data_IF_187808312445
#
_entry.id   IF_187808312445
#
_cell.length_a   1.000
_cell.length_b   1.000
_cell.length_c   1.000
_cell.angle_alpha   90.00
_cell.angle_beta   90.00
_cell.angle_gamma   90.00
#
_symmetry.space_group_name_H-M   'P 1'
#
loop_
_entity.id
_entity.type
_entity.pdbx_description
1 polymer ?
#
# COMPACT_ATOMS: atom_id res chain seq x y z
N UNK A 1 33.94 -9.53 -4.61
CA UNK A 1 33.31 -10.03 -3.49
C UNK A 1 31.94 -8.68 -3.99
N UNK A 2 30.32 -9.42 -3.49
CA UNK A 2 29.11 -8.62 -4.34
C UNK A 2 29.13 -7.58 -2.44
N UNK A 3 28.69 -6.91 -3.45
CA UNK A 3 28.31 -5.58 -1.90
C UNK A 3 27.34 -4.81 -2.18
N UNK A 4 26.78 -5.14 -1.33
CA UNK A 4 25.27 -4.27 -0.54
C UNK A 4 25.05 -3.22 -0.41
N UNK A 5 24.25 -2.46 -0.61
CA UNK A 5 23.79 -1.16 0.37
C UNK A 5 23.17 -1.67 1.18
N UNK A 6 22.93 -1.23 2.65
CA UNK A 6 22.34 -1.68 4.00
C UNK A 6 21.76 -0.34 4.48
N UNK A 7 20.17 -0.41 4.35
CA UNK A 7 19.33 1.10 4.65
C UNK A 7 18.79 0.34 5.94
N UNK A 8 18.86 1.25 7.34
CA UNK A 8 17.43 0.91 8.27
C UNK A 8 16.49 1.90 8.07
N UNK A 9 15.07 1.07 7.99
CA UNK A 9 13.79 2.03 8.27
C UNK A 9 13.40 1.30 9.31
N UNK A 10 12.18 1.98 9.79
CA UNK A 10 11.50 1.78 10.60
C UNK A 10 10.32 0.03 10.33
N UNK A 11 10.04 -0.33 11.60
CA UNK A 11 9.80 -1.74 11.32
C UNK A 11 8.50 -1.90 11.36
N UNK A 12 7.76 -2.33 10.12
CA UNK A 12 6.79 -2.70 10.50
C UNK A 12 5.98 -3.85 9.76
N UNK A 13 4.77 -4.49 9.89
CA UNK A 13 4.25 -5.20 9.08
C UNK A 13 4.55 -5.48 7.52
N UNK A 14 3.71 -4.60 7.05
CA UNK A 14 3.37 -4.58 5.78
C UNK A 14 3.77 -3.26 4.55
N UNK A 15 4.15 -2.20 5.28
CA UNK A 15 4.11 -1.17 4.81
C UNK A 15 3.42 -0.61 3.95
N UNK A 16 1.91 -0.47 4.02
CA UNK A 16 1.04 -0.08 3.26
C UNK A 16 1.01 1.45 3.13
N UNK A 17 1.68 2.41 4.22
CA UNK A 17 1.30 3.94 3.89
C UNK A 17 0.92 4.30 5.08
N UNK A 18 -0.07 3.64 5.62
CA UNK A 18 -1.04 4.04 6.62
C UNK A 18 -0.62 3.30 8.02
N UNK A 19 -0.07 2.53 8.50
CA UNK A 19 -0.01 1.89 9.60
C UNK A 19 0.89 2.45 10.86
N UNK A 20 0.59 3.58 11.45
CA UNK A 20 1.19 3.67 12.87
C UNK A 20 0.54 3.35 13.84
N UNK A 21 -0.51 2.57 13.80
CA UNK A 21 -1.74 2.04 14.96
C UNK A 21 -0.83 0.94 16.20
N UNK A 22 0.67 0.47 16.30
CA UNK A 22 1.18 -0.08 16.54
C UNK A 22 2.99 0.05 17.06
N UNK A 23 2.61 1.33 17.32
CA UNK A 23 4.16 0.94 18.51
C UNK A 23 5.33 1.27 17.85
N UNK A 24 5.45 2.34 16.81
CA UNK A 24 6.62 2.67 16.41
C UNK A 24 6.50 4.21 16.44
N UNK A 25 7.51 4.63 17.87
CA UNK A 25 8.13 6.08 17.83
C UNK A 25 9.44 6.33 16.62
N UNK A 26 9.08 6.96 16.03
CA UNK A 26 10.24 7.42 15.49
C UNK A 26 10.10 8.85 15.01
N UNK A 27 10.71 10.11 15.34
CA UNK A 27 10.45 11.18 14.93
C UNK A 27 11.27 10.84 13.17
N UNK A 28 10.37 11.51 12.15
CA UNK A 28 10.37 11.70 10.81
C UNK A 28 10.50 10.55 10.23
N UNK A 29 9.45 9.48 10.24
CA UNK A 29 9.74 8.35 9.64
C UNK A 29 8.37 8.21 8.59
N UNK A 30 7.78 9.51 8.21
CA UNK A 30 6.85 9.53 7.49
C UNK A 30 6.66 9.13 5.92
N UNK A 31 7.82 8.78 5.61
CA UNK A 31 7.83 8.46 3.79
C UNK A 31 8.27 6.36 4.25
N UNK A 32 8.95 6.17 5.04
CA UNK A 32 9.27 4.94 5.45
C UNK A 32 8.40 4.28 4.58
N UNK A 33 7.72 4.66 5.30
CA UNK A 33 5.65 3.28 5.23
C UNK A 33 5.36 3.15 3.94
N UNK A 34 6.06 4.66 3.26
CA UNK A 34 5.95 3.98 1.69
C UNK A 34 6.86 2.95 1.10
N UNK A 35 7.75 2.12 1.69
CA UNK A 35 8.64 1.60 0.85
C UNK A 35 7.82 0.24 0.44
N UNK A 36 8.11 -0.16 -0.34
CA UNK A 36 7.55 -1.25 -1.05
C UNK A 36 5.77 -1.59 -1.34
N UNK A 37 6.28 -0.30 -1.60
CA UNK A 37 4.78 0.10 -2.46
C UNK A 37 5.28 0.13 -4.25
N UNK A 38 4.12 -0.28 -4.79
CA UNK A 38 4.59 -0.86 -6.24
C UNK A 38 3.52 1.10 -6.84
N UNK A 39 4.38 1.74 -7.31
CA UNK A 39 3.41 2.41 -8.50
C UNK A 39 4.18 2.25 -9.61
N UNK A 40 3.07 1.72 -10.78
CA UNK A 40 3.31 1.49 -12.19
C UNK A 40 4.16 0.42 -12.44
N UNK A 41 5.07 -0.49 -11.94
CA UNK A 41 5.79 -1.63 -12.02
C UNK A 41 7.38 -1.17 -11.30
N UNK A 42 7.34 0.44 -10.67
CA UNK A 42 8.49 0.55 -10.02
C UNK A 42 8.20 0.99 -8.29
N UNK A 43 9.30 0.60 -7.57
CA UNK A 43 9.54 1.01 -6.40
C UNK A 43 10.37 1.56 -6.07
N UNK A 44 10.16 2.51 -4.88
CA UNK A 44 10.92 3.96 -4.33
C UNK A 44 10.95 3.41 -3.01
N UNK A 45 12.43 3.75 -2.67
CA UNK A 45 13.43 3.45 -1.81
C UNK A 45 13.53 4.85 -0.64
N UNK A 46 12.58 4.96 0.32
CA UNK A 46 12.84 6.25 1.14
C UNK A 46 13.70 5.82 2.47
N UNK A 47 14.48 6.22 2.66
CA UNK A 47 15.70 6.32 3.23
C UNK A 47 15.87 7.32 4.68
N UNK A 48 16.18 6.52 5.99
CA UNK A 48 16.15 7.87 6.84
C UNK A 48 17.41 8.39 7.10
N UNK A 49 18.38 9.31 5.65
CA UNK A 49 19.30 9.80 5.86
C UNK A 49 19.08 10.94 4.70
N UNK A 50 19.99 12.33 5.20
CA UNK A 50 20.04 13.59 3.94
C UNK A 50 21.14 13.67 3.73
N UNK A 51 21.74 12.54 3.57
CA UNK A 51 23.41 12.64 2.68
C UNK A 51 23.69 10.94 2.53
N UNK A 52 23.85 10.60 1.70
CA UNK A 52 24.42 9.33 0.80
C UNK A 52 25.97 10.03 0.16
N UNK A 53 26.55 11.52 0.21
CA UNK A 53 27.25 11.57 -0.46
C UNK A 53 28.82 10.48 0.02
N UNK A 54 28.60 10.82 1.02
CA UNK A 54 29.97 9.54 1.41
C UNK A 54 29.89 8.33 1.25
N UNK A 55 28.88 7.74 0.51
CA UNK A 55 29.08 6.54 -0.02
C UNK A 55 28.68 6.44 -1.25
N UNK A 56 28.34 7.61 -2.12
CA UNK A 56 27.91 7.23 -3.58
C UNK A 56 28.91 9.03 -3.48
N UNK A 57 29.20 8.95 -4.63
CA UNK A 57 30.42 10.19 -5.46
C UNK A 57 29.71 10.19 -6.45
N UNK A 58 29.43 9.42 -7.49
CA UNK A 58 28.83 9.71 -8.39
C UNK A 58 26.75 10.67 -8.00
N UNK A 59 26.41 10.69 -9.59
CA UNK A 59 24.79 11.49 -8.93
C UNK A 59 24.21 9.78 -8.83
N UNK A 60 24.34 8.64 -9.37
CA UNK A 60 24.06 7.71 -8.83
C UNK A 60 25.01 6.26 -9.45
N UNK A 61 24.76 5.33 -8.29
CA UNK A 61 25.42 4.23 -8.27
C UNK A 61 24.50 2.72 -8.45
N UNK A 62 24.61 1.82 -9.06
CA UNK A 62 23.71 0.91 -9.51
C UNK A 62 24.59 -0.40 -8.30
N UNK A 63 23.21 -0.60 -7.64
CA UNK A 63 23.53 -1.90 -6.23
C UNK A 63 23.19 -3.24 -6.76
N UNK A 64 23.75 -3.93 -6.68
CA UNK A 64 23.51 -5.49 -7.01
C UNK A 64 22.12 -5.56 -6.15
N UNK A 65 22.36 -5.01 -4.86
CA UNK A 65 21.31 -5.46 -3.35
C UNK A 65 21.32 -4.01 -2.37
N UNK A 66 20.01 -3.17 -2.51
CA UNK A 66 19.35 -2.59 -1.70
C UNK A 66 18.91 -3.80 -0.56
N UNK A 67 19.41 -3.82 0.33
CA UNK A 67 19.06 -4.40 1.91
C UNK A 67 18.29 -3.34 2.84
N UNK A 68 16.94 -3.84 2.47
CA UNK A 68 16.20 -2.81 4.17
C UNK A 68 16.15 -4.20 5.30
N UNK A 69 16.53 -3.12 6.58
CA UNK A 69 16.55 -3.89 7.91
C UNK A 69 15.96 -2.61 8.77
N UNK A 70 15.17 -3.38 9.51
CA UNK A 70 14.48 -2.81 11.11
C UNK A 70 14.68 -3.46 11.90
N UNK A 71 14.89 -2.56 13.27
CA UNK A 71 15.17 -2.89 14.67
C UNK A 71 13.01 -3.64 14.98
N UNK A 72 13.11 -4.78 15.27
CA UNK A 72 11.75 -5.50 16.00
C UNK A 72 12.64 -5.37 17.96
N UNK A 73 11.47 -5.08 18.43
CA UNK A 73 11.51 -4.87 19.91
C UNK A 73 12.27 -5.32 20.67
N UNK A 74 11.72 -6.91 19.74
CA UNK A 74 11.96 -8.25 21.15
C UNK A 74 13.29 -8.98 20.12
N UNK A 75 13.25 -8.88 18.63
CA UNK A 75 14.11 -9.64 17.49
C UNK A 75 15.61 -9.21 17.35
N UNK A 76 16.08 -7.77 17.78
CA UNK A 76 16.60 -6.90 17.00
C UNK A 76 16.65 -6.78 15.48
N UNK A 77 17.85 -6.22 15.42
CA UNK A 77 17.78 -5.66 13.73
C UNK A 77 17.84 -6.96 12.46
N UNK A 78 16.74 -7.16 12.01
CA UNK A 78 16.12 -8.16 10.70
C UNK A 78 15.89 -7.25 9.47
N UNK A 79 16.56 -8.52 8.59
CA UNK A 79 16.06 -7.91 6.71
C UNK A 79 14.67 -7.84 6.87
N UNK A 80 13.98 -6.48 6.72
CA UNK A 80 12.69 -6.20 6.06
C UNK A 80 12.43 -7.32 4.55
N UNK A 81 13.57 -6.84 3.97
CA UNK A 81 13.45 -7.25 2.34
C UNK A 81 14.49 -6.18 1.53
N UNK A 82 14.17 -6.53 0.35
CA UNK A 82 15.38 -5.88 -0.57
C UNK A 82 15.11 -5.20 -2.00
N UNK A 83 15.69 -4.13 -2.64
CA UNK A 83 16.00 -4.37 -3.83
C UNK A 83 17.21 -4.73 -4.67
N UNK A 84 16.70 -5.35 -5.91
CA UNK A 84 17.77 -6.10 -6.10
C UNK A 84 17.97 -5.07 -7.80
N UNK A 85 19.66 -5.01 -8.31
CA UNK A 85 19.52 -4.04 -9.73
C UNK A 85 19.90 -3.24 -9.42
N UNK A 86 19.31 -2.41 -8.14
CA UNK A 86 18.87 -0.90 -7.67
C UNK A 86 19.48 0.23 -8.27
N UNK A 87 19.16 1.16 -8.55
CA UNK A 87 19.86 2.57 -8.58
C UNK A 87 19.63 3.49 -7.64
N UNK A 88 20.63 3.63 -6.47
CA UNK A 88 20.91 4.54 -5.53
C UNK A 88 21.60 5.83 -6.12
N UNK A 89 20.64 6.79 -5.75
CA UNK A 89 20.93 8.38 -6.29
C UNK A 89 21.89 9.17 -4.63
N UNK A 90 22.68 9.76 -5.53
CA UNK A 90 23.78 10.60 -4.30
C UNK A 90 22.60 10.98 -3.71
N UNK A 91 22.16 11.83 -4.33
CA UNK A 91 20.83 13.31 -3.27
C UNK A 91 19.72 12.94 -3.76
N UNK A 92 18.52 13.26 -3.09
CA UNK A 92 17.23 12.95 -2.83
C UNK A 92 16.76 13.22 -4.56
N UNK A 93 15.67 12.42 -4.75
CA UNK A 93 14.56 12.51 -5.87
C UNK A 93 13.72 12.87 -5.82
N UNK A 94 12.77 13.47 -6.29
CA UNK A 94 11.20 14.04 -5.77
C UNK A 94 10.70 13.45 -7.47
N UNK A 95 9.34 13.01 -7.15
CA UNK A 95 7.99 12.55 -7.88
C UNK A 95 7.29 13.24 -7.22
N UNK A 96 6.88 13.20 -5.61
CA UNK A 96 5.76 13.90 -5.10
C UNK A 96 6.64 14.50 -4.34
N UNK A 97 6.43 16.40 -4.23
CA UNK A 97 7.73 17.08 -3.26
C UNK A 97 7.63 16.72 -1.50
N UNK A 98 6.31 15.89 -1.51
CA UNK A 98 6.46 16.27 -0.04
C UNK A 98 7.28 14.26 0.13
N UNK A 99 7.52 13.75 -0.35
CA UNK A 99 7.95 11.91 -0.54
C UNK A 99 9.25 12.29 -1.03
N UNK A 100 10.72 12.50 -0.78
CA UNK A 100 11.50 12.31 -1.77
C UNK A 100 11.99 10.97 -1.52
N UNK A 101 12.97 10.24 -2.78
CA UNK A 101 13.52 8.74 -2.30
C UNK A 101 15.05 9.07 -3.21
N UNK A 102 15.80 8.09 -2.76
CA UNK A 102 16.97 7.43 -3.01
C UNK A 102 17.37 6.39 -3.62
N UNK A 103 16.35 5.21 -3.85
CA UNK A 103 16.37 4.21 -4.28
C UNK A 103 15.26 3.99 -5.40
N UNK A 104 15.62 3.61 -6.51
CA UNK A 104 14.51 3.17 -7.59
C UNK A 104 14.87 1.21 -8.18
N UNK A 105 14.21 0.75 -7.81
CA UNK A 105 14.10 -0.52 -8.63
C UNK A 105 12.67 -1.14 -9.69
N UNK A 106 13.31 -1.76 -10.13
CA UNK A 106 11.88 -2.79 -10.93
C UNK A 106 11.16 -3.73 -10.52
N UNK A 107 9.78 -3.79 -9.92
CA UNK A 107 8.68 -4.69 -9.39
C UNK A 107 9.35 -6.06 -9.86
N UNK A 108 9.79 -6.91 -10.47
CA UNK A 108 10.60 -7.97 -10.60
C UNK A 108 11.73 -8.58 -9.95
N UNK A 109 12.42 -6.80 -9.77
CA UNK A 109 13.38 -7.49 -8.57
C UNK A 109 13.85 -6.59 -7.09
N UNK A 110 12.09 -6.91 -6.55
CA UNK A 110 11.63 -6.28 -5.06
C UNK A 110 11.45 -7.15 -4.04
N UNK A 111 11.89 -7.38 -3.44
CA UNK A 111 11.14 -8.38 -2.08
C UNK A 111 11.03 -7.87 -0.80
N UNK A 112 9.53 -7.79 -0.98
CA UNK A 112 9.44 -7.80 0.65
C UNK A 112 8.93 -9.28 1.41
N UNK A 113 9.33 -9.05 2.62
CA UNK A 113 9.08 -10.43 3.51
C UNK A 113 8.27 -10.45 4.21
N UNK A 114 7.10 -11.32 4.87
CA UNK A 114 6.52 -11.53 5.63
C UNK A 114 7.52 -11.82 7.08
N UNK A 115 6.74 -11.22 8.23
CA UNK A 115 7.45 -10.49 9.33
C UNK A 115 7.90 -11.84 10.11
N UNK A 116 7.41 -13.15 9.95
CA UNK A 116 7.95 -14.50 10.28
C UNK A 116 8.87 -14.88 9.13
N UNK A 117 8.97 -14.67 8.39
CA UNK A 117 10.27 -14.87 7.20
C UNK A 117 11.69 -14.25 7.90
N UNK A 118 11.37 -12.84 8.41
CA UNK A 118 12.17 -11.89 8.71
C UNK A 118 13.47 -12.61 9.86
N UNK A 119 13.59 -13.18 9.68
CA UNK A 119 14.79 -14.49 10.27
C UNK A 119 16.10 -13.83 10.17
N UNK A 120 16.91 -13.35 9.39
CA UNK A 120 18.20 -13.37 9.65
C UNK A 120 18.31 -11.71 10.07
N UNK A 121 19.56 -12.01 11.45
CA UNK A 121 20.07 -10.74 12.00
C UNK A 121 20.94 -10.05 10.93
N UNK A 122 20.77 -8.51 11.65
CA UNK A 122 22.11 -8.14 10.89
C UNK A 122 22.95 -7.32 12.01
N UNK A 123 23.91 -6.97 11.95
CA UNK A 123 25.13 -6.26 13.16
C UNK A 123 25.73 -5.03 12.77
N UNK A 124 24.54 -3.99 12.47
CA UNK A 124 25.25 -2.54 11.88
C UNK A 124 24.77 -1.54 12.53
N UNK A 125 25.28 -0.63 13.21
CA UNK A 125 24.66 0.58 14.18
C UNK A 125 24.71 2.01 13.43
N UNK A 126 25.18 1.87 11.82
CA UNK A 126 24.66 3.24 11.20
C UNK A 126 23.24 3.15 10.62
N UNK A 127 23.12 4.21 9.92
CA UNK A 127 21.31 4.03 9.29
C UNK A 127 21.92 3.63 7.82
N UNK A 128 22.58 3.49 7.33
CA UNK A 128 22.89 3.29 6.02
C UNK A 128 24.41 2.66 5.93
N UNK A 129 25.06 1.73 5.66
CA UNK A 129 26.25 1.51 5.02
C UNK A 129 26.60 0.47 4.27
N UNK A 130 27.51 0.34 3.79
CA UNK A 130 27.80 -0.92 2.26
C UNK A 130 28.35 -2.09 3.15
N UNK A 131 28.72 -3.20 2.69
CA UNK A 131 28.49 -4.37 3.39
C UNK A 131 29.10 -5.16 1.99
N UNK A 132 29.69 -6.43 2.13
CA UNK A 132 30.10 -7.46 1.75
C UNK A 132 29.08 -8.38 2.23
N UNK A 133 28.41 -8.99 0.78
CA UNK A 133 27.42 -10.41 0.94
C UNK A 133 28.27 -11.74 0.95
N UNK A 134 28.24 -12.36 2.26
CA UNK A 134 28.69 -13.73 2.58
C UNK A 134 27.87 -14.80 1.72
N UNK A 135 27.80 -15.86 1.92
CA UNK A 135 27.67 -16.74 1.66
C UNK A 135 26.00 -17.22 2.24
N UNK A 136 26.06 -16.74 3.53
CA UNK A 136 25.12 -17.23 4.41
C UNK A 136 23.71 -16.34 4.00
N UNK A 137 24.43 -14.62 3.94
CA UNK A 137 23.43 -13.57 3.88
C UNK A 137 22.90 -14.12 1.52
N UNK A 138 23.41 -14.14 0.82
CA UNK A 138 23.26 -14.62 -0.29
C UNK A 138 22.46 -15.93 -0.13
N UNK A 139 22.68 -16.82 0.49
CA UNK A 139 21.45 -17.95 0.83
C UNK A 139 20.12 -17.87 1.09
N UNK A 140 20.14 -16.72 2.21
CA UNK A 140 18.72 -16.00 2.62
C UNK A 140 18.35 -15.17 1.90
N UNK A 141 19.10 -14.43 0.77
CA UNK A 141 18.48 -13.46 -0.25
C UNK A 141 17.63 -14.23 -1.21
N UNK A 142 18.55 -15.29 -1.53
CA UNK A 142 17.79 -16.94 -3.01
C UNK A 142 16.94 -17.22 -2.80
N UNK A 143 16.41 -17.98 -1.12
CA UNK A 143 15.50 -18.68 -0.89
C UNK A 143 14.43 -18.09 -0.04
N UNK A 144 13.97 -16.95 0.29
CA UNK A 144 13.28 -16.04 0.69
C UNK A 144 11.75 -16.02 -0.21
N UNK A 145 10.38 -16.25 0.63
CA UNK A 145 9.50 -16.02 -0.44
C UNK A 145 8.80 -13.98 -0.25
N UNK A 146 8.43 -13.66 -1.06
CA UNK A 146 8.14 -12.31 -0.96
C UNK A 146 6.58 -12.54 -0.90
N UNK A 147 6.01 -11.60 -0.10
CA UNK A 147 4.58 -11.16 -0.18
C UNK A 147 4.22 -10.19 -1.22
N UNK A 148 4.99 -8.98 -1.42
CA UNK A 148 4.72 -7.94 -2.70
C UNK A 148 4.22 -8.51 -3.88
N UNK A 149 3.35 -7.85 -4.60
CA UNK A 149 3.38 -8.41 -6.00
C UNK A 149 3.96 -7.55 -7.02
N UNK A 150 4.17 -8.32 -8.37
CA UNK A 150 4.81 -7.83 -9.79
C UNK A 150 3.87 -7.42 -10.68
N UNK A 151 4.20 -6.95 -11.99
CA UNK A 151 3.25 -6.59 -12.55
C UNK A 151 3.22 -8.04 -13.39
N UNK A 152 3.65 -9.15 -13.34
CA UNK A 152 3.26 -10.54 -14.07
C UNK A 152 2.47 -11.21 -13.12
N UNK A 153 2.64 -11.05 -12.02
CA UNK A 153 1.47 -11.58 -11.27
C UNK A 153 0.40 -11.63 -11.40
N UNK A 154 -0.18 -10.13 -12.11
CA UNK A 154 -1.54 -9.84 -12.36
C UNK A 154 -2.07 -11.42 -13.82
N UNK A 155 -1.15 -11.62 -14.13
CA UNK A 155 -1.30 -12.67 -15.19
C UNK A 155 -1.55 -14.35 -14.90
N UNK A 156 -0.72 -14.21 -13.49
CA UNK A 156 -0.65 -16.00 -13.06
C UNK A 156 -1.92 -15.81 -12.41
N UNK A 157 -2.03 -17.42 -13.25
CA UNK A 157 -3.10 -18.25 -12.37
C UNK A 157 -2.94 -19.39 -11.40
N UNK A 158 -3.68 -19.60 -10.42
CA UNK A 158 -3.59 -20.85 -9.58
C UNK A 158 -3.49 -22.21 -10.28
N UNK A 159 -2.47 -23.27 -9.77
CA UNK A 159 -2.61 -24.53 -10.40
C UNK A 159 -3.64 -25.09 -9.77
N UNK A 160 -4.41 -24.76 -9.04
CA UNK A 160 -5.22 -25.63 -8.29
C UNK A 160 -6.36 -26.34 -8.96
N UNK A 161 -6.91 -27.38 -8.55
CA UNK A 161 -8.39 -27.64 -8.92
C UNK A 161 -9.38 -27.02 -8.14
N UNK A 162 -10.07 -26.24 -9.41
CA UNK A 162 -11.16 -25.30 -9.12
C UNK A 162 -12.66 -26.16 -8.94
N UNK A 163 -13.19 -27.08 -8.12
CA UNK A 163 -13.92 -27.58 -8.53
C UNK A 163 -15.48 -27.60 -8.65
N UNK A 164 -15.49 -25.87 -8.42
CA UNK A 164 -16.95 -24.85 -9.03
C UNK A 164 -16.72 -23.57 -7.85
N UNK A 165 -17.36 -23.05 -9.23
CA UNK A 165 -17.25 -21.25 -8.84
C UNK A 165 -17.78 -21.05 -7.52
N UNK A 166 -18.70 -21.76 -6.74
CA UNK A 166 -19.18 -21.06 -5.00
C UNK A 166 -17.52 -21.94 -4.47
N UNK A 167 -17.03 -23.10 -4.46
CA UNK A 167 -15.73 -23.12 -3.93
C UNK A 167 -14.43 -22.78 -4.43
N UNK A 168 -14.24 -21.85 -5.31
CA UNK A 168 -13.40 -20.55 -5.49
C UNK A 168 -13.94 -19.57 -5.08
N UNK A 169 -14.78 -18.94 -4.75
CA UNK A 169 -15.46 -18.03 -4.11
C UNK A 169 -14.54 -18.26 -2.52
N UNK A 170 -15.08 -19.51 -1.92
CA UNK A 170 -14.49 -19.57 -0.73
C UNK A 170 -12.97 -19.68 -0.22
N UNK A 171 -12.23 -20.52 -2.01
CA UNK A 171 -10.76 -20.32 -1.87
C UNK A 171 -10.48 -18.66 -1.39
N UNK A 172 -10.70 -18.08 -2.68
CA UNK A 172 -10.27 -16.87 -2.87
C UNK A 172 -10.35 -15.61 -1.56
N UNK A 173 -11.71 -16.17 -0.85
CA UNK A 173 -12.03 -15.46 0.46
C UNK A 173 -11.12 -16.05 1.51
N UNK A 174 -11.12 -17.02 1.75
CA UNK A 174 -9.78 -17.72 2.53
C UNK A 174 -8.73 -17.17 2.02
N UNK A 175 -7.90 -16.85 1.12
CA UNK A 175 -7.33 -15.77 0.77
C UNK A 175 -6.62 -14.83 1.28
N UNK A 176 -8.01 -14.11 1.29
CA UNK A 176 -7.89 -12.67 1.61
C UNK A 176 -8.06 -12.19 2.96
N UNK A 177 -8.58 -13.53 3.58
CA UNK A 177 -9.09 -13.23 5.00
C UNK A 177 -6.82 -14.00 6.25
N UNK A 178 -6.70 -14.20 5.28
CA UNK A 178 -5.07 -15.12 5.43
C UNK A 178 -4.15 -13.89 4.96
N UNK A 179 -4.54 -13.03 4.15
CA UNK A 179 -4.09 -11.52 3.67
C UNK A 179 -2.90 -12.00 2.75
N UNK A 180 -3.36 -13.20 2.13
CA UNK A 180 -2.50 -13.80 1.05
C UNK A 180 -3.04 -13.27 -0.24
N UNK A 181 -2.74 -11.92 -0.61
CA UNK A 181 -3.48 -11.03 -1.98
C UNK A 181 -2.96 -11.72 -3.19
N UNK A 182 -1.33 -12.61 -3.20
CA UNK A 182 -0.71 -13.06 -4.33
C UNK A 182 -1.24 -14.33 -4.80
N UNK A 183 -1.67 -15.11 -3.38
CA UNK A 183 -2.70 -16.42 -3.78
C UNK A 183 -4.15 -16.23 -4.10
N UNK A 184 -4.77 -15.17 -3.24
CA UNK A 184 -5.72 -14.69 -3.76
C UNK A 184 -6.11 -14.18 -5.70
N UNK A 185 -5.23 -13.17 -5.92
CA UNK A 185 -5.10 -12.92 -7.15
C UNK A 185 -5.15 -14.46 -8.22
N UNK A 186 -4.22 -15.16 -7.83
CA UNK A 186 -3.97 -16.45 -8.07
C UNK A 186 -5.79 -16.88 -8.67
N UNK A 187 -5.96 -17.18 -7.91
CA UNK A 187 -7.21 -17.90 -7.48
C UNK A 187 -8.46 -17.09 -8.28
N UNK A 188 -8.48 -16.07 -8.42
CA UNK A 188 -9.40 -15.31 -9.20
C UNK A 188 -8.65 -15.20 -10.53
N UNK A 189 -8.00 -15.34 -11.23
CA UNK A 189 -7.64 -15.23 -12.27
C UNK A 189 -7.89 -16.52 -12.95
N UNK A 190 -7.64 -17.86 -11.93
CA UNK A 190 -7.95 -19.42 -12.45
C UNK A 190 -9.28 -19.34 -12.45
N UNK A 191 -10.06 -18.46 -11.70
CA UNK A 191 -11.68 -18.42 -11.64
C UNK A 191 -12.05 -17.90 -13.12
N UNK A 192 -11.79 -17.01 -13.10
CA UNK A 192 -12.43 -16.18 -14.82
C UNK A 192 -12.01 -17.13 -15.89
N UNK A 193 -10.68 -17.24 -15.83
CA UNK A 193 -10.47 -18.23 -16.79
C UNK A 193 -11.43 -19.81 -17.02
N UNK A 194 -11.83 -20.39 -16.03
CA UNK A 194 -12.45 -21.40 -15.67
C UNK A 194 -14.24 -21.43 -16.23
N UNK A 195 -14.37 -20.36 -15.09
CA UNK A 195 -15.92 -19.97 -15.37
C UNK A 195 -16.39 -18.33 -16.23
N UNK A 196 -15.32 -17.68 -16.97
CA UNK A 196 -15.54 -16.40 -17.19
C UNK A 196 -15.23 -15.43 -16.33
N UNK A 197 -15.64 -14.05 -17.32
CA UNK A 197 -15.41 -13.09 -16.29
C UNK A 197 -16.65 -12.38 -15.60
N UNK A 198 -17.49 -12.89 -14.51
CA UNK A 198 -18.21 -13.07 -14.19
C UNK A 198 -18.41 -11.84 -12.69
N UNK A 199 -19.25 -11.39 -12.31
CA UNK A 199 -19.23 -9.89 -11.48
C UNK A 199 -18.79 -10.07 -10.46
N UNK A 200 -19.19 -11.50 -9.84
CA UNK A 200 -18.43 -11.63 -8.69
C UNK A 200 -17.35 -11.51 -8.31
N UNK A 201 -16.55 -12.82 -9.58
CA UNK A 201 -15.09 -12.62 -9.75
C UNK A 201 -14.06 -11.56 -10.11
N UNK A 202 -14.92 -10.46 -11.03
CA UNK A 202 -14.59 -9.02 -11.03
C UNK A 202 -14.19 -8.34 -9.88
N UNK A 203 -15.63 -8.39 -9.31
CA UNK A 203 -15.62 -8.23 -7.53
C UNK A 203 -14.39 -8.61 -6.74
N UNK A 204 -14.09 -9.62 -6.85
CA UNK A 204 -12.77 -10.13 -5.71
C UNK A 204 -11.17 -9.62 -6.33
N UNK A 205 -11.27 -9.42 -7.69
CA UNK A 205 -10.03 -9.11 -8.70
C UNK A 205 -10.00 -7.15 -8.22
N UNK A 206 -11.13 -6.68 -8.49
CA UNK A 206 -11.01 -5.23 -7.71
C UNK A 206 -10.40 -5.22 -6.58
N UNK A 207 -11.40 -5.20 -5.74
CA UNK A 207 -10.82 -5.58 -4.22
C UNK A 207 -9.32 -6.10 -3.97
N UNK A 208 -9.30 -7.20 -4.79
CA UNK A 208 -7.46 -7.67 -4.73
C UNK A 208 -6.06 -6.14 -5.39
N UNK A 209 -6.65 -5.97 -6.38
CA UNK A 209 -6.29 -5.00 -6.88
C UNK A 209 -6.17 -3.66 -6.41
N UNK A 210 -7.31 -3.02 -5.25
CA UNK A 210 -7.40 -2.34 -4.60
C UNK A 210 -6.02 -1.95 -3.30
N UNK A 211 -6.61 -3.51 -3.25
CA UNK A 211 -5.61 -3.41 -2.39
C UNK A 211 -3.66 -3.73 -2.31
N UNK A 212 -3.30 -3.70 -3.48
CA UNK A 212 -1.96 -3.70 -3.98
C UNK A 212 -2.06 -1.82 -4.41
N UNK A 213 -2.90 -0.98 -4.20
CA UNK A 213 -2.88 0.15 -4.91
C UNK A 213 -2.91 0.55 -6.39
N UNK A 214 -3.46 -0.75 -7.21
CA UNK A 214 -2.97 -0.46 -8.65
C UNK A 214 -5.15 0.00 -8.65
N UNK A 215 -5.07 1.10 -8.78
CA UNK A 215 -6.28 2.15 -8.55
C UNK A 215 -6.98 2.18 -9.73
N UNK A 216 -5.54 2.55 -11.00
CA UNK A 216 -6.18 2.73 -12.27
C UNK A 216 -6.82 1.39 -13.09
N UNK A 217 -6.42 0.00 -12.56
CA UNK A 217 -6.94 -1.28 -13.03
C UNK A 217 -8.27 -1.65 -11.82
N UNK A 218 -8.52 -1.29 -10.62
CA UNK A 218 -9.15 -1.91 -10.00
C UNK A 218 -10.50 -0.91 -9.98
N UNK A 219 -10.36 0.45 -10.55
CA UNK A 219 -11.36 1.37 -11.38
C UNK A 219 -12.60 1.20 -12.96
N UNK A 220 -11.45 0.50 -13.94
CA UNK A 220 -11.81 -0.49 -14.58
C UNK A 220 -12.70 -1.40 -14.46
N UNK A 221 -12.21 -2.34 -13.23
CA UNK A 221 -12.69 -3.53 -12.97
C UNK A 221 -14.31 -3.38 -12.26
N UNK A 222 -14.40 -1.73 -11.30
CA UNK A 222 -15.26 -1.87 -10.58
C UNK A 222 -16.51 -1.33 -11.51
N UNK A 223 -15.65 -0.14 -12.43
CA UNK A 223 -16.71 0.15 -13.64
C UNK A 223 -17.25 -1.13 -14.62
N UNK A 224 -17.01 -2.07 -14.29
CA UNK A 224 -17.72 -2.97 -15.37
C UNK A 224 -18.71 -4.10 -14.40
N UNK A 225 -18.99 -3.46 -13.01
CA UNK A 225 -19.60 -3.82 -12.46
C UNK A 225 -20.33 -3.10 -11.61
N UNK A 226 -20.51 -1.72 -11.72
CA UNK A 226 -21.15 -0.48 -11.34
C UNK A 226 -22.63 -1.24 -11.64
N UNK A 227 -23.36 -1.55 -12.59
CA UNK A 227 -24.31 -1.45 -12.80
C UNK A 227 -24.93 -2.95 -12.67
N UNK A 228 -24.42 -3.79 -11.59
CA UNK A 228 -25.10 -4.97 -11.11
C UNK A 228 -25.73 -4.69 -9.63
N UNK A 229 -26.88 -4.25 -9.89
CA UNK A 229 -27.74 -4.08 -8.83
C UNK A 229 -27.63 -4.22 -7.13
N UNK A 230 -26.43 -5.97 -7.24
CA UNK A 230 -26.24 -6.63 -5.78
C UNK A 230 -24.79 -5.70 -5.60
N UNK A 231 -24.34 -5.05 -6.63
CA UNK A 231 -22.51 -5.24 -6.31
C UNK A 231 -22.59 -3.09 -6.38
N UNK A 232 -23.81 -2.72 -7.05
CA UNK A 232 -23.46 -1.29 -7.14
C UNK A 232 -23.03 -0.30 -5.84
N UNK A 233 -23.85 -0.69 -5.21
CA UNK A 233 -22.94 0.05 -3.64
C UNK A 233 -21.81 -0.09 -2.89
N UNK A 234 -21.18 -1.14 -3.29
CA UNK A 234 -20.05 -1.52 -3.11
C UNK A 234 -18.81 -1.04 -4.25
N UNK A 235 -19.37 -1.06 -5.59
CA UNK A 235 -18.82 -0.84 -6.74
C UNK A 235 -18.57 1.23 -6.72
N UNK A 236 -19.46 1.94 -6.07
CA UNK A 236 -19.73 2.84 -5.60
C UNK A 236 -18.47 3.76 -4.51
N UNK A 237 -18.64 2.78 -3.43
CA UNK A 237 -17.81 3.07 -2.50
C UNK A 237 -16.39 2.53 -2.89
N UNK A 238 -15.81 2.09 -3.86
CA UNK A 238 -14.43 1.22 -3.85
C UNK A 238 -13.72 2.40 -4.70
N UNK A 239 -14.60 3.06 -5.90
CA UNK A 239 -14.72 3.91 -6.49
C UNK A 239 -14.40 5.13 -6.17
N UNK A 240 -14.82 5.87 -4.87
CA UNK A 240 -15.24 6.68 -4.10
C UNK A 240 -13.54 6.86 -3.51
N UNK A 241 -13.28 5.79 -2.69
CA UNK A 241 -11.62 5.84 -2.10
C UNK A 241 -11.19 5.99 -3.36
N UNK A 242 -10.97 5.09 -4.84
CA UNK A 242 -10.03 5.08 -5.39
C UNK A 242 -9.94 6.67 -6.17
N UNK A 243 -10.80 7.54 -6.05
CA UNK A 243 -11.01 8.88 -6.68
C UNK A 243 -10.56 10.11 -5.76
N UNK A 244 -10.66 9.58 -4.01
CA UNK A 244 -9.99 10.30 -3.40
C UNK A 244 -8.88 10.11 -3.15
N UNK A 245 -7.99 9.00 -3.53
CA UNK A 245 -6.40 8.18 -3.34
C UNK A 245 -5.86 9.18 -4.28
N UNK A 246 -6.41 9.29 -5.49
CA UNK A 246 -6.14 10.59 -6.78
C UNK A 246 -6.47 11.32 -7.13
N UNK A 247 -6.57 12.30 -5.50
CA UNK A 247 -7.45 13.73 -5.80
C UNK A 247 -8.44 13.96 -6.72
N UNK A 248 -9.43 13.49 -7.07
CA UNK A 248 -10.48 13.49 -8.14
C UNK A 248 -11.75 13.84 -6.79
N UNK A 249 -11.69 14.66 -6.22
CA UNK A 249 -12.45 14.98 -5.27
C UNK A 249 -14.06 14.92 -5.48
N UNK A 250 -13.78 15.62 -7.31
CA UNK A 250 -15.38 15.62 -7.30
C UNK A 250 -16.57 14.11 -7.74
N UNK A 251 -15.24 13.28 -8.26
CA UNK A 251 -15.67 12.04 -8.53
C UNK A 251 -15.84 11.19 -7.64
N UNK A 252 -15.09 11.83 -6.56
CA UNK A 252 -15.47 10.66 -5.36
C UNK A 252 -16.31 10.93 -4.40
N UNK A 253 -17.23 12.40 -4.19
CA UNK A 253 -18.29 13.21 -3.76
C UNK A 253 -19.53 11.94 -4.64
N UNK A 254 -19.26 12.12 -5.81
CA UNK A 254 -20.51 11.56 -6.82
C UNK A 254 -20.73 10.02 -6.55
N UNK A 255 -19.39 9.28 -6.16
CA UNK A 255 -19.78 7.97 -5.82
C UNK A 255 -19.99 8.02 -4.62
N UNK A 256 -19.52 8.23 -3.70
CA UNK A 256 -20.04 7.93 -2.20
C UNK A 256 -21.65 8.54 -2.12
N UNK A 257 -22.03 9.40 -2.84
CA UNK A 257 -23.61 9.40 -2.99
C UNK A 257 -24.55 8.76 -3.49
N UNK A 258 -23.83 8.32 -3.87
CA UNK A 258 -24.25 7.04 -4.98
C UNK A 258 -24.45 5.60 -3.66
N UNK A 259 -23.98 5.98 -2.68
CA UNK A 259 -23.74 4.35 -1.53
C UNK A 259 -25.00 5.01 -0.52
N UNK A 260 -25.79 3.37 0.27
CA UNK A 260 -26.48 4.07 0.61
C UNK A 260 -26.61 3.37 2.28
N UNK A 261 -26.26 2.13 2.34
CA UNK A 261 -26.03 1.08 2.88
C UNK A 261 -24.70 0.98 3.41
N UNK A 262 -23.53 0.23 2.84
CA UNK A 262 -22.72 0.03 2.62
C UNK A 262 -22.02 1.21 3.72
N UNK A 263 -20.94 0.40 4.66
CA UNK A 263 -20.16 1.60 5.66
C UNK A 263 -20.78 3.01 5.53
N UNK A 264 -21.91 3.13 6.26
CA UNK A 264 -22.58 4.18 6.24
C UNK A 264 -22.13 5.32 6.67
N UNK A 265 -21.14 5.22 7.93
CA UNK A 265 -20.89 6.08 8.75
C UNK A 265 -19.22 6.27 8.17
N UNK A 266 -18.65 5.37 7.74
CA UNK A 266 -17.39 6.09 7.19
C UNK A 266 -17.47 6.60 5.46
N UNK A 267 -18.62 6.33 4.77
CA UNK A 267 -19.28 6.72 3.78
C UNK A 267 -19.58 8.61 3.81
N UNK A 268 -20.05 8.90 5.09
CA UNK A 268 -20.04 10.28 5.32
C UNK A 268 -19.08 10.85 6.21
N UNK A 269 -18.03 10.28 6.68
CA UNK A 269 -16.45 10.58 6.61
C UNK A 269 -15.70 10.70 5.80
N UNK A 270 -15.74 9.60 5.01
CA UNK A 270 -14.98 9.70 3.10
C UNK A 270 -15.45 11.08 2.33
N UNK A 271 -16.70 11.42 2.58
CA UNK A 271 -17.31 12.94 2.19
C UNK A 271 -17.30 13.99 2.69
N UNK A 272 -17.02 14.13 4.25
CA UNK A 272 -16.86 15.20 4.64
C UNK A 272 -15.25 15.20 4.25
N UNK A 273 -14.35 14.85 4.21
CA UNK A 273 -13.12 15.12 3.42
C UNK A 273 -13.31 14.99 2.54
N UNK A 274 -13.79 14.77 1.56
CA UNK A 274 -13.77 15.23 -0.14
C UNK A 274 -14.36 16.87 0.07
N UNK A 275 -15.20 16.74 0.50
CA UNK A 275 -16.02 18.33 0.44
C UNK A 275 -15.02 19.49 1.43
N UNK A 276 -14.40 18.98 2.12
CA UNK A 276 -13.00 19.83 2.82
C UNK A 276 -11.76 20.06 1.74
N UNK A 277 -11.43 18.96 0.90
CA UNK A 277 -10.52 19.29 0.26
C UNK A 277 -11.22 20.49 -1.06
N UNK A 278 -12.48 20.20 -1.26
CA UNK A 278 -13.23 21.09 -2.44
C UNK A 278 -13.60 22.68 -1.58
N UNK A 279 -13.14 22.79 -0.40
CA UNK A 279 -13.61 24.23 0.70
C UNK A 279 -14.60 24.33 0.88
N UNK A 280 -15.47 23.21 0.54
CA UNK A 280 -17.35 23.14 0.87
C UNK A 280 -16.93 22.88 2.72
N UNK A 281 -16.87 23.51 3.39
CA UNK A 281 -16.63 23.64 4.99
C UNK A 281 -17.75 23.06 5.48
N UNK A 282 -18.80 23.45 4.93
CA UNK A 282 -20.73 23.30 4.94
C UNK A 282 -20.88 22.11 5.03
N UNK A 283 -20.48 21.67 4.09
CA UNK A 283 -21.15 20.90 3.76
C UNK A 283 -20.23 19.41 4.23
N UNK A 284 -19.04 19.61 4.48
CA UNK A 284 -18.42 18.31 5.42
C UNK A 284 -18.80 18.55 6.54
N UNK A 285 -19.17 19.60 7.31
CA UNK A 285 -19.35 19.50 8.70
C UNK A 285 -20.69 18.82 8.97
N UNK A 286 -21.34 19.28 7.79
CA UNK A 286 -22.77 18.11 7.58
C UNK A 286 -22.36 16.81 7.55
N UNK A 287 -22.02 16.12 6.44
CA UNK A 287 -21.40 14.99 6.83
C UNK A 287 -20.86 14.56 7.71
N UNK A 288 -19.39 14.93 8.23
CA UNK A 288 -18.95 14.64 9.43
C UNK A 288 -20.14 14.20 10.78
N UNK A 289 -20.80 15.53 11.21
CA UNK A 289 -22.45 14.65 11.77
C UNK A 289 -23.19 14.22 11.67
N UNK A 290 -23.26 13.49 10.32
CA UNK A 290 -23.92 12.15 10.12
C UNK A 290 -23.10 10.97 10.59
N UNK A 291 -21.82 10.97 10.02
CA UNK A 291 -20.76 9.96 10.28
C UNK A 291 -20.88 9.92 12.29
N UNK A 292 -21.20 10.83 13.13
CA UNK A 292 -20.81 10.60 14.45
C UNK A 292 -22.27 10.47 15.05
N UNK A 293 -23.24 10.60 14.05
CA UNK A 293 -24.64 9.87 14.59
C UNK A 293 -24.68 8.49 14.77
N UNK A 294 -23.70 7.81 13.38
CA UNK A 294 -24.06 6.20 13.47
C UNK A 294 -22.97 5.87 14.14
N UNK A 295 -22.03 6.31 14.57
CA UNK A 295 -20.53 5.59 15.28
C UNK A 295 -19.27 6.96 15.78
N UNK A 296 -19.69 7.13 17.00
CA UNK A 296 -18.27 8.25 17.64
C UNK A 296 -17.44 7.44 17.32
N UNK A 297 -16.12 7.54 16.76
CA UNK A 297 -14.83 7.21 16.77
C UNK A 297 -13.73 8.85 16.90
N UNK A 298 -12.72 8.66 17.57
CA UNK A 298 -12.14 9.90 17.66
C UNK A 298 -11.88 10.23 16.91
N UNK A 299 -11.44 9.57 15.43
CA UNK A 299 -10.86 10.56 13.99
C UNK A 299 -11.96 11.04 13.99
N UNK A 300 -13.24 10.97 13.59
CA UNK A 300 -14.66 11.61 13.55
C UNK A 300 -14.70 12.66 14.31
N UNK A 301 -14.62 12.77 15.43
CA UNK A 301 -14.45 14.44 16.05
C UNK A 301 -13.10 14.78 16.26
N UNK A 302 -12.31 14.64 15.97
CA UNK A 302 -11.22 15.01 15.50
C UNK A 302 -11.00 15.97 14.35
N UNK A 303 -11.87 15.14 13.15
CA UNK A 303 -12.30 16.16 11.95
C UNK A 303 -12.85 17.04 12.05
N UNK A 304 -14.13 16.51 13.01
CA UNK A 304 -15.45 17.68 12.93
C UNK A 304 -14.56 19.00 13.88
N UNK A 305 -13.97 18.85 15.48
CA UNK A 305 -13.21 20.38 15.32
C UNK A 305 -12.52 20.80 14.46
N UNK A 306 -11.42 19.88 13.76
CA UNK A 306 -10.72 20.90 12.56
C UNK A 306 -11.19 21.85 12.04
N UNK A 307 -12.94 21.07 11.52
CA UNK A 307 -13.36 21.68 9.96
C UNK A 307 -14.56 22.93 10.91
N UNK A 308 -14.54 22.58 12.68
CA UNK A 308 -15.56 23.84 13.10
C UNK A 308 -14.72 25.11 13.00
N UNK A 309 -13.00 24.96 13.55
CA UNK A 309 -12.11 26.17 14.02
C UNK A 309 -11.73 26.55 12.37
N UNK A 310 -12.03 25.72 11.17
CA UNK A 310 -11.32 26.45 9.65
C UNK A 310 -12.65 27.09 9.41
N UNK A 311 -14.32 26.96 9.72
CA UNK A 311 -15.37 27.93 9.98
C UNK A 311 -15.21 29.14 10.38
N UNK A 312 -14.42 29.19 11.51
CA UNK A 312 -14.55 30.29 12.35
C UNK A 312 -13.23 31.01 11.90
N UNK A 313 -12.22 30.83 11.19
CA UNK A 313 -11.38 31.38 10.55
C UNK A 313 -11.97 32.73 9.10
N UNK A 314 -12.78 31.21 8.55
CA UNK A 314 -13.36 31.91 7.42
C UNK A 314 -14.08 33.08 7.39
N UNK A 315 -14.91 33.21 8.50
CA UNK A 315 -15.82 34.57 9.00
C UNK A 315 -14.86 35.68 9.90
N UNK A 316 -13.36 36.11 9.81
CA UNK A 316 -13.32 36.87 10.12
C UNK A 316 -12.36 37.78 9.00
#
# INVERSE_FOLDING_TARGET
>A
MMKALLCKIAWMERYHGEDIETGCQLENSDHEKSNFINFEGTYYGYLHTQDLTPLIKEHHTKYPYVIFYATHPQKGNKIVGWYKEALVFRDEQLFDPECPYFVRARDENVVLLASDDRRFSIRVDDWVSEIEIDRSLQTYLRHSRRINYRHSDLQISSTMNLPSLHATCEFIEKAMMEENGLMALQLVNKGMMTYGKLASLIYYKAWILYSFNQFRRASILLYQIKDVPELHEFACYMLGNIYFQICDYEMSISCFKEVKHVNQDECYYMLAQAYAMESDVGMALNMIKKALSIQQLDVYETLYQELLAWSQDTRR
#
